data_IF_521721054236
#
_entry.id   IF_521721054236
#
_cell.length_a   1.000
_cell.length_b   1.000
_cell.length_c   1.000
_cell.angle_alpha   90.00
_cell.angle_beta   90.00
_cell.angle_gamma   90.00
#
_symmetry.space_group_name_H-M   'P 1'
#
loop_
_entity.id
_entity.type
_entity.pdbx_description
1 polymer ?
#
# COMPACT_ATOMS: atom_id res chain seq x y z
N UNK A 1 -9.14 4.07 11.40
CA UNK A 1 -9.45 3.68 11.81
C UNK A 1 -9.60 2.96 13.42
N UNK A 2 -10.22 1.22 13.70
CA UNK A 2 -10.55 1.42 14.72
C UNK A 2 -9.72 1.04 15.98
N UNK A 3 -8.21 1.58 15.94
CA UNK A 3 -6.83 1.49 16.78
C UNK A 3 -7.13 2.89 17.11
N UNK A 4 -7.57 3.62 16.40
CA UNK A 4 -6.73 4.87 16.56
C UNK A 4 -7.86 6.25 16.56
N UNK A 5 -8.77 5.94 16.30
CA UNK A 5 -10.35 6.19 16.29
C UNK A 5 -10.44 7.45 17.08
N UNK A 6 -9.91 6.74 18.62
CA UNK A 6 -10.00 7.61 19.77
C UNK A 6 -9.73 8.93 20.02
N UNK A 7 -8.18 8.54 19.59
CA UNK A 7 -7.14 9.52 19.57
C UNK A 7 -7.45 10.92 18.44
N UNK A 8 -7.55 10.11 17.42
CA UNK A 8 -7.58 10.60 15.81
C UNK A 8 -8.55 10.98 15.48
N UNK A 9 -10.01 10.75 15.85
CA UNK A 9 -11.30 10.55 15.60
C UNK A 9 -11.25 9.66 14.10
N UNK A 10 -12.72 9.89 13.54
CA UNK A 10 -12.97 9.04 12.39
C UNK A 10 -13.29 9.99 10.83
N UNK A 11 -12.58 9.69 9.70
CA UNK A 11 -13.09 9.91 8.69
C UNK A 11 -13.94 9.34 8.32
N UNK A 12 -15.09 9.65 7.77
CA UNK A 12 -16.40 9.40 7.43
C UNK A 12 -16.51 9.45 6.30
N UNK A 13 -16.90 8.46 5.56
CA UNK A 13 -18.01 8.53 4.17
C UNK A 13 -18.89 7.92 4.37
N UNK A 14 -19.88 8.54 4.05
CA UNK A 14 -21.55 8.45 4.75
C UNK A 14 -22.50 8.16 3.84
N UNK A 15 -23.48 7.16 2.98
CA UNK A 15 -24.52 7.11 2.42
C UNK A 15 -25.80 6.67 3.14
N UNK A 16 -26.38 7.63 2.26
CA UNK A 16 -28.08 7.23 3.08
C UNK A 16 -29.09 8.25 2.74
N UNK A 17 -30.13 8.49 3.46
CA UNK A 17 -31.01 9.32 2.76
C UNK A 17 -30.81 10.65 3.50
N UNK A 18 -31.03 11.75 3.10
CA UNK A 18 -30.51 13.08 3.47
C UNK A 18 -30.72 13.69 4.86
N UNK A 19 -31.99 12.90 4.98
CA UNK A 19 -33.07 13.60 6.04
C UNK A 19 -32.49 12.97 7.44
N UNK A 20 -31.65 11.82 7.04
CA UNK A 20 -31.37 10.66 8.22
C UNK A 20 -30.23 11.03 8.45
N UNK A 21 -29.30 11.27 7.84
CA UNK A 21 -27.85 11.69 7.45
C UNK A 21 -27.70 13.27 8.65
N UNK A 22 -28.45 13.89 7.55
CA UNK A 22 -28.67 15.49 8.49
C UNK A 22 -29.17 14.78 10.36
N UNK A 23 -30.42 14.42 10.39
CA UNK A 23 -30.41 13.94 11.79
C UNK A 23 -29.28 13.89 12.63
N UNK A 24 -28.56 12.84 11.99
CA UNK A 24 -27.02 12.04 12.80
C UNK A 24 -26.19 13.28 12.91
N UNK A 25 -26.27 14.07 12.04
CA UNK A 25 -25.26 14.84 11.88
C UNK A 25 -24.44 15.54 13.60
N UNK A 26 -24.82 15.43 14.23
CA UNK A 26 -24.40 15.81 16.11
C UNK A 26 -23.62 14.42 16.46
N UNK A 27 -23.64 13.51 15.23
CA UNK A 27 -23.38 11.98 16.15
C UNK A 27 -21.59 11.90 15.37
N UNK A 28 -21.62 12.62 13.98
CA UNK A 28 -20.76 12.19 12.94
C UNK A 28 -19.85 13.77 13.70
N UNK A 29 -20.24 14.74 13.76
CA UNK A 29 -19.07 16.07 14.04
C UNK A 29 -18.27 15.68 15.36
N UNK A 30 -18.78 14.69 16.08
CA UNK A 30 -18.90 14.84 17.70
C UNK A 30 -17.23 13.22 16.91
N UNK A 31 -17.43 12.48 16.27
CA UNK A 31 -16.38 11.73 16.12
C UNK A 31 -15.42 11.62 14.81
N UNK A 32 -15.63 12.90 14.01
CA UNK A 32 -15.20 13.17 13.10
C UNK A 32 -13.28 13.73 13.55
N UNK A 33 -12.66 13.42 13.14
CA UNK A 33 -10.97 14.64 13.50
C UNK A 33 -11.22 15.77 13.50
N UNK A 34 -12.30 16.44 12.74
CA UNK A 34 -12.17 17.95 13.09
C UNK A 34 -11.43 18.39 12.11
N UNK A 35 -11.51 20.32 11.95
CA UNK A 35 -9.80 20.09 11.22
C UNK A 35 -8.64 20.23 11.45
N UNK A 36 -8.42 19.85 12.90
CA UNK A 36 -6.89 19.93 12.93
C UNK A 36 -6.00 21.13 12.51
N UNK A 37 -4.82 20.37 12.43
CA UNK A 37 -3.45 21.19 11.69
C UNK A 37 -3.04 20.75 10.34
N UNK A 38 -4.79 20.43 9.44
CA UNK A 38 -4.03 20.14 8.03
C UNK A 38 -4.50 21.34 7.45
N UNK A 39 -3.27 22.24 6.43
CA UNK A 39 -4.34 23.44 5.65
C UNK A 39 -5.35 23.31 5.28
N UNK A 40 -5.99 23.98 5.00
CA UNK A 40 -7.55 23.91 4.06
C UNK A 40 -6.72 24.24 2.52
N UNK A 41 -7.42 23.46 2.11
CA UNK A 41 -7.35 23.15 0.12
C UNK A 41 -7.46 25.13 -0.22
N UNK A 42 -6.25 25.39 -0.71
CA UNK A 42 -5.96 26.82 -1.66
C UNK A 42 -7.59 26.79 -2.51
N UNK A 43 -8.31 28.39 -2.46
CA UNK A 43 -9.04 28.27 -3.56
C UNK A 43 -10.49 27.29 -2.65
N UNK A 44 -10.84 26.39 -2.09
CA UNK A 44 -11.89 25.50 -1.79
C UNK A 44 -12.82 27.12 -1.15
N UNK A 45 -14.37 26.53 -1.25
CA UNK A 45 -15.28 27.57 -1.36
C UNK A 45 -15.35 27.83 0.42
N UNK A 46 -15.61 28.84 0.98
CA UNK A 46 -14.94 28.06 2.45
C UNK A 46 -17.02 28.28 2.99
N UNK A 47 -16.83 27.68 4.04
CA UNK A 47 -18.45 27.13 4.36
C UNK A 47 -19.39 26.50 3.86
N UNK A 48 -18.72 25.15 2.66
CA UNK A 48 -19.41 24.41 1.92
C UNK A 48 -19.43 23.13 2.45
N UNK A 49 -20.13 22.78 3.46
CA UNK A 49 -20.02 21.14 3.71
C UNK A 49 -18.98 20.51 4.91
N UNK A 50 -18.79 19.82 4.94
CA UNK A 50 -18.25 18.73 6.09
C UNK A 50 -17.07 18.33 5.97
N UNK A 51 -16.42 18.30 4.96
CA UNK A 51 -15.31 17.80 4.47
C UNK A 51 -14.34 17.98 5.32
N UNK A 52 -14.05 19.03 5.45
CA UNK A 52 -13.33 20.03 6.04
C UNK A 52 -12.62 19.21 7.59
N UNK A 53 -14.17 19.05 7.77
CA UNK A 53 -14.10 18.22 9.17
C UNK A 53 -13.74 16.88 9.18
N UNK A 54 -13.02 16.38 8.19
CA UNK A 54 -12.88 14.65 8.20
C UNK A 54 -14.82 13.89 7.75
N UNK A 55 -15.77 14.54 7.81
CA UNK A 55 -16.57 13.68 7.14
C UNK A 55 -17.49 14.12 5.86
N UNK A 56 -17.93 13.10 5.55
CA UNK A 56 -18.61 14.03 4.32
C UNK A 56 -19.61 12.77 3.96
N UNK A 57 -21.29 13.89 3.56
CA UNK A 57 -22.61 12.73 2.90
C UNK A 57 -21.99 12.33 1.44
N UNK A 58 -21.47 11.50 1.35
CA UNK A 58 -21.55 10.80 -0.02
C UNK A 58 -22.17 10.83 -1.43
N UNK A 59 -23.79 10.88 -1.19
CA UNK A 59 -24.45 10.72 -1.58
C UNK A 59 -25.92 9.27 -0.97
N UNK A 60 -26.44 8.94 -1.44
CA UNK A 60 -27.77 7.41 -1.33
C UNK A 60 -26.78 6.00 -0.36
N UNK A 61 -27.71 5.24 0.19
CA UNK A 61 -27.38 4.01 0.33
C UNK A 61 -26.72 3.58 -0.55
N UNK A 62 -25.10 3.03 0.05
CA UNK A 62 -24.29 2.79 -0.73
C UNK A 62 -22.98 3.57 -0.74
N UNK A 63 -23.50 4.57 -1.06
CA UNK A 63 -22.52 5.14 -1.70
C UNK A 63 -20.89 5.62 -0.75
N UNK A 64 -21.13 6.12 0.62
CA UNK A 64 -20.25 5.66 1.41
C UNK A 64 -19.20 4.54 1.25
N UNK A 65 -20.08 3.32 1.41
CA UNK A 65 -19.10 2.08 1.26
C UNK A 65 -18.32 2.09 0.14
N UNK A 66 -19.08 2.84 -0.77
CA UNK A 66 -18.00 2.64 -2.42
C UNK A 66 -17.30 3.78 -2.43
N UNK A 67 -17.26 5.11 -1.42
CA UNK A 67 -16.01 5.76 -1.64
C UNK A 67 -14.82 5.15 -0.56
N UNK A 68 -15.58 4.14 0.28
CA UNK A 68 -14.67 4.20 1.30
C UNK A 68 -13.88 2.57 0.97
N UNK A 69 -14.37 1.82 -0.06
CA UNK A 69 -13.57 0.79 -0.78
C UNK A 69 -12.61 1.26 -1.39
N UNK A 70 -12.36 2.14 -2.12
CA UNK A 70 -12.05 2.62 -3.23
C UNK A 70 -10.85 3.32 -2.24
N UNK A 71 -11.17 4.11 -1.60
CA UNK A 71 -10.21 4.55 -0.76
C UNK A 71 -9.09 3.38 -0.19
N UNK A 72 -9.50 2.27 -0.01
CA UNK A 72 -8.78 1.41 0.48
C UNK A 72 -8.31 0.33 -0.65
N UNK A 73 -8.78 0.39 -1.89
CA UNK A 73 -8.17 0.02 -2.99
C UNK A 73 -6.65 1.20 -3.40
N UNK A 74 -6.93 2.45 -3.16
CA UNK A 74 -5.69 3.17 -3.03
C UNK A 74 -4.50 3.05 -1.79
N UNK A 75 -5.08 2.66 -1.13
CA UNK A 75 -4.28 2.03 0.19
C UNK A 75 -3.30 1.10 0.17
N UNK A 76 -3.93 -0.21 -0.37
CA UNK A 76 -2.93 -1.11 -0.82
C UNK A 76 -2.28 -0.74 -1.97
N UNK A 77 -2.52 0.10 -3.07
CA UNK A 77 -1.36 0.68 -3.84
C UNK A 77 -0.45 1.37 -3.25
N UNK A 78 -0.96 2.51 -2.49
CA UNK A 78 0.64 3.03 -1.52
C UNK A 78 1.64 2.04 -0.89
N UNK A 79 0.95 1.10 -0.05
CA UNK A 79 1.03 0.41 0.73
C UNK A 79 1.98 -0.68 0.00
N UNK A 80 2.21 -1.44 -1.54
CA UNK A 80 2.70 -1.77 -2.27
C UNK A 80 3.89 -0.70 -2.96
N UNK A 81 3.82 0.28 -2.99
CA UNK A 81 4.79 1.17 -4.05
C UNK A 81 5.50 1.41 -2.65
N UNK A 82 5.58 1.83 -1.31
CA UNK A 82 6.24 2.10 -0.59
C UNK A 82 7.50 1.09 0.04
N UNK A 83 6.28 -0.77 -0.09
CA UNK A 83 7.21 -1.93 0.11
C UNK A 83 8.16 -2.49 -0.57
N UNK A 84 7.83 -2.53 -1.84
CA UNK A 84 8.64 -2.01 -3.41
C UNK A 84 10.32 -1.20 -3.31
N UNK A 85 9.89 -0.09 -2.79
CA UNK A 85 10.83 0.85 -2.91
C UNK A 85 11.57 0.98 -1.77
N UNK A 86 11.16 0.74 -0.55
CA UNK A 86 11.93 0.15 0.64
C UNK A 86 12.93 -1.20 0.30
N UNK A 87 12.26 -2.49 -0.34
CA UNK A 87 12.97 -3.55 -0.62
C UNK A 87 14.09 -3.12 -1.72
N UNK A 88 13.61 -2.40 -2.58
CA UNK A 88 15.18 -2.17 -3.59
C UNK A 88 16.44 -1.34 -2.69
N UNK A 89 15.89 -0.49 -1.79
CA UNK A 89 17.14 0.03 -1.32
C UNK A 89 17.55 -1.22 -0.21
N UNK A 90 16.55 -1.96 0.17
CA UNK A 90 17.11 -2.75 1.14
C UNK A 90 18.56 -3.67 0.36
N UNK A 91 18.29 -4.03 -0.58
CA UNK A 91 19.05 -4.73 -1.82
C UNK A 91 20.31 -3.70 -2.54
N UNK A 92 20.27 -2.47 -2.28
CA UNK A 92 21.50 -2.05 -2.49
C UNK A 92 22.84 -2.08 -2.43
N UNK A 93 23.15 -3.21 -1.36
CA UNK A 93 24.00 -3.34 -1.20
C UNK A 93 24.84 -4.74 -2.46
N UNK A 94 23.79 -5.44 -2.89
CA UNK A 94 24.11 -6.56 -3.45
C UNK A 94 25.36 -6.63 -4.86
N UNK A 95 25.91 -5.61 -5.16
CA UNK A 95 26.83 -5.73 -5.48
C UNK A 95 28.32 -6.00 -4.76
N UNK A 96 28.14 -6.08 -3.34
CA UNK A 96 29.18 -6.05 -2.29
C UNK A 96 29.58 -7.58 -2.16
N UNK A 97 28.93 -8.60 -2.63
CA UNK A 97 28.59 -9.90 -3.35
C UNK A 97 29.52 -10.36 -3.97
N UNK A 98 30.90 -10.73 -3.46
CA UNK A 98 31.92 -11.39 -3.51
C UNK A 98 31.54 -12.75 -4.62
N UNK A 99 31.52 -13.02 -5.84
CA UNK A 99 31.51 -14.36 -6.46
C UNK A 99 30.19 -14.48 -6.78
N UNK A 100 29.32 -14.13 -7.27
CA UNK A 100 28.13 -14.06 -7.82
C UNK A 100 28.65 -15.46 -8.71
N UNK A 101 28.00 -16.58 -8.88
CA UNK A 101 27.97 -17.69 -9.60
C UNK A 101 27.13 -16.70 -11.26
N UNK A 102 27.99 -16.23 -12.19
CA UNK A 102 27.41 -16.20 -13.46
C UNK A 102 27.29 -17.07 -13.99
N UNK A 103 26.22 -17.57 -14.86
CA UNK A 103 26.22 -18.81 -15.33
C UNK A 103 25.09 -18.35 -16.73
N UNK A 104 24.79 -19.40 -17.67
CA UNK A 104 23.62 -19.32 -18.61
C UNK A 104 22.74 -19.02 -17.64
N UNK A 105 22.28 -19.36 -16.82
CA UNK A 105 21.01 -18.98 -16.02
C UNK A 105 20.73 -17.62 -14.98
N UNK A 106 21.71 -17.25 -15.10
CA UNK A 106 21.83 -15.81 -14.38
C UNK A 106 22.69 -14.73 -14.96
N UNK A 107 21.75 -13.97 -15.15
CA UNK A 107 21.86 -12.65 -15.72
C UNK A 107 22.93 -11.84 -14.96
N UNK A 108 24.21 -11.33 -15.55
CA UNK A 108 25.10 -11.07 -14.44
C UNK A 108 24.40 -9.56 -13.85
N UNK A 109 24.88 -8.20 -13.18
CA UNK A 109 24.87 -7.40 -12.30
C UNK A 109 25.30 -6.51 -13.18
N UNK A 110 24.96 -5.82 -13.62
CA UNK A 110 25.69 -4.39 -14.42
C UNK A 110 26.11 -3.51 -13.41
N UNK A 111 27.27 -3.23 -13.60
CA UNK A 111 28.20 -2.00 -12.57
C UNK A 111 27.79 -2.42 -11.25
N UNK A 112 28.39 -3.35 -10.74
CA UNK A 112 28.53 -3.73 -9.62
C UNK A 112 28.54 -2.81 -8.44
N UNK A 113 30.05 -1.61 -9.17
CA UNK A 113 30.22 -0.68 -7.89
C UNK A 113 28.94 0.30 -8.05
N UNK A 114 27.97 0.48 -8.11
CA UNK A 114 26.91 1.12 -8.32
C UNK A 114 25.91 0.62 -7.25
N UNK A 115 26.09 -0.19 -6.78
CA UNK A 115 25.48 -1.08 -5.96
C UNK A 115 25.88 -1.54 -4.52
N UNK A 116 26.60 -0.54 -3.92
CA UNK A 116 27.50 -1.54 -2.44
C UNK A 116 26.92 -0.22 -1.28
N UNK A 117 25.87 -0.23 -1.24
CA UNK A 117 25.12 1.24 -0.20
C UNK A 117 24.55 0.19 1.05
N UNK A 118 25.14 0.24 2.20
CA UNK A 118 24.11 -0.08 2.92
C UNK A 118 23.74 0.88 3.43
N UNK A 119 22.25 0.92 3.70
CA UNK A 119 21.36 1.93 3.87
C UNK A 119 21.08 1.76 5.18
N UNK A 120 20.60 2.78 6.24
CA UNK A 120 20.07 2.51 7.47
C UNK A 120 18.41 3.40 6.82
N UNK A 121 17.89 1.96 6.48
CA UNK A 121 16.04 2.13 6.53
C UNK A 121 14.87 2.81 7.68
N UNK A 122 15.57 2.53 8.26
CA UNK A 122 14.68 3.65 9.56
C UNK A 122 15.05 4.69 9.50
N UNK A 123 16.05 5.26 9.24
CA UNK A 123 16.22 7.10 8.72
C UNK A 123 16.62 7.45 7.79
N UNK A 124 16.33 6.80 6.45
CA UNK A 124 15.29 7.18 5.50
C UNK A 124 14.13 7.29 5.24
N UNK A 125 12.97 6.62 5.88
CA UNK A 125 11.98 6.94 5.99
C UNK A 125 11.85 7.79 7.33
N UNK A 126 12.71 8.02 8.39
CA UNK A 126 12.35 9.15 8.96
C UNK A 126 12.30 10.44 8.32
N UNK A 127 13.23 10.68 7.32
CA UNK A 127 13.99 11.56 6.28
C UNK A 127 12.51 11.65 5.58
N UNK A 128 12.17 10.63 4.82
CA UNK A 128 11.02 10.62 4.17
C UNK A 128 9.54 11.80 4.28
N UNK A 129 9.26 11.08 6.40
CA UNK A 129 8.18 11.38 6.29
C UNK A 129 7.82 12.86 7.06
N UNK A 130 9.50 13.47 7.22
CA UNK A 130 9.18 14.89 7.34
C UNK A 130 9.03 15.97 6.38
N UNK A 131 8.95 15.07 5.24
CA UNK A 131 8.85 17.05 4.00
C UNK A 131 8.91 16.37 3.14
N UNK A 132 9.20 14.99 2.77
CA UNK A 132 8.89 14.48 1.33
C UNK A 132 7.74 14.34 0.92
N UNK A 133 7.33 14.60 -0.63
CA UNK A 133 6.38 14.28 -1.08
C UNK A 133 4.89 13.12 -1.12
N UNK A 134 6.16 12.02 -0.55
CA UNK A 134 5.19 11.07 -0.09
C UNK A 134 4.83 10.92 1.25
N UNK A 135 5.33 11.80 2.11
CA UNK A 135 4.66 12.00 3.33
C UNK A 135 3.44 11.52 3.59
N UNK A 136 3.14 10.54 4.68
CA UNK A 136 1.62 10.14 4.53
C UNK A 136 1.59 9.13 5.90
N UNK A 137 0.36 9.35 6.75
CA UNK A 137 0.31 8.05 7.47
C UNK A 137 0.59 6.80 7.97
N UNK A 138 0.69 6.73 6.33
CA UNK A 138 1.16 4.97 6.39
C UNK A 138 2.71 4.87 6.18
N UNK A 139 3.40 6.10 6.15
CA UNK A 139 5.04 6.11 6.33
C UNK A 139 5.38 6.42 7.75
N UNK A 140 4.54 7.34 8.32
CA UNK A 140 4.63 7.08 9.87
C UNK A 140 4.81 6.10 10.48
N UNK A 141 3.47 5.07 10.33
CA UNK A 141 3.53 3.89 10.50
C UNK A 141 4.87 3.05 10.13
N UNK A 142 5.48 2.97 8.98
CA UNK A 142 6.14 2.43 8.07
C UNK A 142 7.58 2.80 9.09
N UNK A 143 7.48 3.92 9.33
CA UNK A 143 8.77 4.45 10.40
C UNK A 143 9.20 3.67 11.50
N UNK A 144 7.70 3.87 11.77
CA UNK A 144 7.33 3.30 13.48
C UNK A 144 7.88 1.73 13.57
N UNK A 145 7.29 1.20 12.48
CA UNK A 145 7.94 -0.59 12.63
C UNK A 145 9.31 -0.65 11.97
N UNK A 146 9.79 0.14 10.98
CA UNK A 146 11.27 0.06 10.70
C UNK A 146 12.37 0.32 11.81
N UNK A 147 12.38 1.41 13.00
CA UNK A 147 12.79 1.95 14.41
C UNK A 147 12.67 0.69 15.25
N UNK A 148 11.35 0.09 15.73
CA UNK A 148 11.57 -1.24 16.43
C UNK A 148 12.35 -2.53 15.92
N UNK A 149 12.04 -2.70 14.71
CA UNK A 149 12.56 -4.17 13.64
C UNK A 149 12.76 -3.27 12.99
N UNK A 150 14.22 -3.17 12.29
CA UNK A 150 15.03 -3.00 10.92
C UNK A 150 14.74 -4.15 9.85
N UNK A 151 14.40 -5.30 10.43
CA UNK A 151 14.87 -5.97 9.40
C UNK A 151 13.22 -6.80 9.78
N UNK A 152 12.35 -6.27 10.40
CA UNK A 152 10.81 -7.04 9.98
C UNK A 152 10.76 -8.48 10.75
N UNK A 153 11.39 -8.71 11.79
CA UNK A 153 11.56 -10.34 11.37
C UNK A 153 10.34 -11.01 12.33
N UNK A 154 9.48 -10.15 13.49
CA UNK A 154 8.54 -10.56 13.53
C UNK A 154 6.88 -10.83 12.50
N UNK A 155 7.57 -10.18 11.53
CA UNK A 155 6.64 -10.84 10.53
C UNK A 155 7.26 -11.38 9.38
N UNK A 156 6.03 -12.10 8.99
CA UNK A 156 6.17 -13.81 8.07
C UNK A 156 6.12 -12.97 6.36
N UNK A 157 5.54 -12.06 6.65
CA UNK A 157 5.33 -11.57 5.17
C UNK A 157 3.75 -12.01 3.99
N UNK A 158 3.11 -12.89 4.92
CA UNK A 158 2.13 -13.01 4.63
C UNK A 158 0.96 -12.01 4.66
N UNK A 159 0.98 -11.47 3.33
CA UNK A 159 -0.61 -10.63 3.28
C UNK A 159 -1.33 -10.88 3.10
N UNK A 160 -2.63 -10.70 4.00
CA UNK A 160 -3.95 -10.85 4.13
C UNK A 160 -4.83 -9.72 3.26
N UNK A 161 -6.03 -9.93 2.07
CA UNK A 161 -6.80 -9.04 2.00
C UNK A 161 -8.40 -9.02 2.64
N UNK A 162 -9.07 -7.75 2.85
CA UNK A 162 -9.95 -8.24 3.45
C UNK A 162 -11.20 -7.87 2.52
N UNK A 163 -11.14 -8.00 1.46
CA UNK A 163 -11.88 -8.17 0.28
C UNK A 163 -12.35 -6.62 -0.77
N UNK A 164 -11.74 -5.18 0.02
CA UNK A 164 -11.85 -4.13 -0.34
C UNK A 164 -11.68 -4.05 -1.67
N UNK A 165 -9.85 -4.19 -1.88
CA UNK A 165 -9.56 -4.73 -3.31
C UNK A 165 -9.75 -4.94 -4.34
N UNK A 166 -10.45 -6.11 -3.81
CA UNK A 166 -10.92 -7.05 -4.95
C UNK A 166 -12.02 -6.17 -5.35
N UNK A 167 -12.90 -5.62 -3.96
CA UNK A 167 -14.44 -5.11 -5.21
C UNK A 167 -13.99 -3.33 -5.69
N UNK A 168 -13.13 -2.93 -5.53
CA UNK A 168 -12.49 -1.84 -6.10
C UNK A 168 -12.29 -2.39 -7.74
N UNK A 169 -11.51 -3.39 -8.26
CA UNK A 169 -10.91 -3.72 -9.05
C UNK A 169 -12.22 -4.56 -9.56
N UNK A 170 -13.38 -4.77 -9.35
CA UNK A 170 -14.62 -5.60 -10.46
C UNK A 170 -15.57 -3.92 -10.28
N UNK A 171 -15.47 -3.33 -9.67
CA UNK A 171 -16.30 -2.34 -9.79
C UNK A 171 -15.35 -1.14 -10.91
N UNK A 172 -14.37 -1.17 -11.18
CA UNK A 172 -13.34 -0.40 -12.28
C UNK A 172 -13.36 -1.37 -13.59
N UNK A 173 -13.61 -2.59 -13.26
CA UNK A 173 -14.16 -3.67 -14.31
C UNK A 173 -15.35 -3.50 -15.03
N UNK A 174 -16.39 -3.15 -14.46
CA UNK A 174 -17.85 -2.99 -14.58
C UNK A 174 -18.27 -1.37 -14.91
N UNK A 175 -16.96 -0.61 -14.51
CA UNK A 175 -17.18 1.10 -15.09
C UNK A 175 -16.47 1.02 -16.30
N UNK A 176 -16.19 0.11 -17.29
CA UNK A 176 -14.33 0.41 -17.64
C UNK A 176 -13.38 0.86 -17.87
N UNK A 177 -12.88 1.25 -16.50
CA UNK A 177 -12.10 2.02 -15.87
C UNK A 177 -10.74 1.64 -15.67
N UNK A 178 -9.37 1.64 -16.29
CA UNK A 178 -7.97 1.55 -15.89
C UNK A 178 -7.86 1.15 -14.31
N UNK A 179 -7.45 0.03 -13.53
CA UNK A 179 -6.94 0.38 -12.61
C UNK A 179 -5.47 -0.88 -12.35
N UNK A 180 -4.55 -0.68 -13.01
CA UNK A 180 -3.47 -1.41 -13.16
C UNK A 180 -2.79 -1.64 -11.88
N UNK A 181 -2.33 -0.55 -11.48
CA UNK A 181 -1.83 -0.01 -9.94
C UNK A 181 -2.58 -0.74 -8.75
N UNK A 182 -3.87 -0.79 -8.97
CA UNK A 182 -4.44 -1.53 -7.62
C UNK A 182 -4.74 -3.14 -8.16
N UNK A 183 -4.52 -3.48 -9.35
CA UNK A 183 -4.99 -4.37 -9.44
C UNK A 183 -3.39 -5.74 -9.14
N UNK A 184 -2.56 -4.55 -9.50
CA UNK A 184 -0.67 -5.57 -9.42
C UNK A 184 -0.89 -5.70 -7.76
N UNK A 185 -1.28 -5.06 -6.92
CA UNK A 185 -1.26 -4.43 -5.56
C UNK A 185 -2.10 -5.89 -4.69
N UNK A 186 -3.03 -5.99 -5.24
CA UNK A 186 -3.87 -7.14 -4.57
C UNK A 186 -3.53 -8.51 -5.17
N UNK A 187 -3.07 -8.57 -6.46
CA UNK A 187 -2.52 -9.85 -6.92
C UNK A 187 -0.66 -9.99 -6.40
N UNK A 188 -0.09 -9.38 -5.45
CA UNK A 188 0.89 -9.16 -5.00
C UNK A 188 0.64 -9.96 -3.49
N UNK A 189 -0.55 -9.73 -2.94
CA UNK A 189 -0.83 -10.39 -1.98
C UNK A 189 -1.22 -11.51 -1.94
N UNK A 190 -2.10 -12.05 -3.07
CA UNK A 190 -2.33 -13.27 -3.38
C UNK A 190 -0.88 -14.27 -3.15
N UNK A 191 0.03 -13.85 -4.28
CA UNK A 191 1.32 -14.19 -4.13
C UNK A 191 2.42 -14.05 -2.82
N UNK A 192 1.81 -13.51 -1.86
CA UNK A 192 2.13 -13.48 -0.84
C UNK A 192 2.03 -14.62 0.08
N UNK A 193 0.57 -15.30 -0.03
CA UNK A 193 0.58 -16.12 0.57
C UNK A 193 1.02 -18.06 -0.29
N UNK A 194 1.42 -17.84 -0.85
CA UNK A 194 1.89 -19.26 -1.71
C UNK A 194 0.77 -19.15 -2.89
N UNK A 195 0.06 -18.61 -3.27
CA UNK A 195 -1.17 -18.93 -4.56
C UNK A 195 -0.63 -18.70 -5.74
N UNK A 196 1.04 -18.51 -6.12
CA UNK A 196 1.75 -18.13 -7.00
C UNK A 196 2.47 -19.46 -7.58
N UNK A 197 2.49 -20.39 -6.32
CA UNK A 197 3.48 -21.52 -6.20
C UNK A 197 3.05 -22.52 -7.55
N UNK A 198 1.85 -22.90 -7.79
CA UNK A 198 1.76 -23.86 -9.28
C UNK A 198 1.74 -22.97 -10.73
N UNK A 199 1.66 -21.73 -10.43
CA UNK A 199 2.44 -21.34 -11.71
C UNK A 199 3.68 -20.96 -12.04
N UNK A 200 4.44 -20.81 -10.50
CA UNK A 200 6.02 -20.73 -10.45
C UNK A 200 6.83 -22.16 -10.80
N UNK A 201 5.63 -23.32 -10.72
CA UNK A 201 6.28 -24.53 -11.07
C UNK A 201 5.83 -24.99 -12.79
N UNK A 202 5.31 -24.50 -13.22
CA UNK A 202 5.00 -24.57 -14.72
C UNK A 202 5.81 -23.33 -15.14
N UNK A 203 6.24 -22.43 -14.67
CA UNK A 203 7.60 -21.72 -15.66
C UNK A 203 8.26 -22.48 -15.71
N UNK A 204 9.07 -23.25 -14.16
CA UNK A 204 9.98 -23.92 -14.06
C UNK A 204 9.95 -25.10 -15.46
N UNK A 205 8.43 -25.60 -14.99
CA UNK A 205 9.08 -27.13 -16.28
C UNK A 205 9.30 -26.71 -17.61
N UNK A 206 8.88 -25.71 -17.78
CA UNK A 206 8.89 -24.82 -19.18
C UNK A 206 9.86 -24.48 -19.82
N UNK A 207 10.90 -23.68 -19.04
CA UNK A 207 12.46 -23.49 -18.81
C UNK A 207 12.72 -25.07 -19.04
N UNK A 208 12.72 -25.68 -18.32
CA UNK A 208 13.45 -27.15 -18.72
C UNK A 208 13.16 -28.19 -19.67
N UNK A 209 11.56 -27.88 -20.19
CA UNK A 209 11.17 -28.41 -21.09
C UNK A 209 11.83 -28.11 -22.56
N UNK A 210 12.09 -26.80 -22.62
CA UNK A 210 12.35 -26.65 -23.82
C UNK A 210 13.96 -25.93 -23.63
N UNK A 211 14.88 -25.90 -22.19
CA UNK A 211 16.28 -25.51 -22.64
C UNK A 211 16.58 -26.02 -21.73
N UNK A 212 16.29 -27.16 -21.20
CA UNK A 212 17.14 -28.33 -20.29
C UNK A 212 17.71 -27.41 -18.96
N UNK A 213 16.90 -25.71 -18.66
CA UNK A 213 17.61 -25.27 -17.48
C UNK A 213 17.00 -26.11 -16.40
N UNK A 214 17.94 -26.30 -15.21
CA UNK A 214 17.32 -27.29 -13.90
C UNK A 214 17.29 -25.77 -12.78
N UNK A 215 16.48 -26.06 -12.00
CA UNK A 215 15.89 -25.00 -10.82
C UNK A 215 17.15 -25.07 -9.86
N UNK A 216 18.09 -24.09 -9.93
CA UNK A 216 18.76 -23.68 -8.15
C UNK A 216 17.91 -23.84 -7.48
N UNK A 217 18.95 -24.54 -5.88
CA UNK A 217 19.12 -24.70 -4.58
C UNK A 217 18.32 -23.65 -4.34
N UNK A 218 16.83 -23.36 -3.55
CA UNK A 218 16.56 -22.53 -2.53
C UNK A 218 17.78 -21.68 -1.46
N UNK A 219 18.49 -20.39 -1.37
CA UNK A 219 19.49 -19.98 -0.76
C UNK A 219 19.07 -19.96 1.08
#
# INVERSE_FOLDING_TARGET
>A
GGVWGLERGYCMMIGGEPEVVKHLDPIFVTLAPGIGDIPLTPNRPKNKGTAENGYLHCGPNGAGHFVKMVHNGIEYGLMAAYAEGLNILKHANVGKAAGREVDAETTPLRNPEHYQYDLNLPDIAEVWRRGSVIASWLLDLTAGALIQSPDLTDFSGRVSDSGEGRWTILAAIDEGTPADVLTASLYQRFASRGEADFQNKVLSAMRYGFGGHLEKPAK
#
